data_IF_469894224194
#
_entry.id   IF_469894224194
#
_cell.length_a   1.000
_cell.length_b   1.000
_cell.length_c   1.000
_cell.angle_alpha   90.00
_cell.angle_beta   90.00
_cell.angle_gamma   90.00
#
_symmetry.space_group_name_H-M   'P 1'
#
loop_
_entity.id
_entity.type
_entity.pdbx_description
1 polymer ?
#
# COMPACT_ATOMS: atom_id res chain seq x y z
N UNK A 1 -42.72 26.05 -50.50
CA UNK A 1 -41.76 26.76 -49.93
C UNK A 1 -42.21 28.03 -48.93
N UNK A 2 -43.18 28.84 -49.83
CA UNK A 2 -43.79 30.03 -48.98
C UNK A 2 -44.58 29.47 -47.85
N UNK A 3 -46.09 28.53 -48.01
CA UNK A 3 -46.46 27.95 -47.01
C UNK A 3 -45.92 26.94 -46.18
N UNK A 4 -44.64 26.85 -46.18
CA UNK A 4 -43.84 26.56 -44.99
C UNK A 4 -43.72 27.40 -44.23
N UNK A 5 -42.19 28.66 -44.73
CA UNK A 5 -42.59 29.72 -44.15
C UNK A 5 -43.33 30.10 -42.66
N UNK A 6 -44.82 29.84 -43.60
CA UNK A 6 -45.68 30.65 -43.03
C UNK A 6 -46.35 29.86 -42.02
N UNK A 7 -45.85 28.59 -41.77
CA UNK A 7 -46.24 27.71 -40.67
C UNK A 7 -47.63 26.72 -40.44
N UNK A 8 -48.38 27.01 -42.00
CA UNK A 8 -49.06 26.16 -42.49
C UNK A 8 -49.41 24.57 -41.94
N UNK A 9 -50.37 24.63 -41.04
CA UNK A 9 -50.02 23.08 -40.41
C UNK A 9 -50.37 21.44 -41.79
N UNK A 10 -51.35 22.00 -42.31
CA UNK A 10 -51.54 21.07 -43.68
C UNK A 10 -50.26 20.66 -44.30
N UNK A 11 -49.13 21.63 -44.39
CA UNK A 11 -47.90 21.24 -45.13
C UNK A 11 -47.14 20.48 -44.24
N UNK A 12 -47.16 20.56 -43.15
CA UNK A 12 -46.34 19.95 -42.39
C UNK A 12 -46.43 18.13 -42.43
N UNK A 13 -47.90 17.81 -42.65
CA UNK A 13 -47.90 16.40 -43.18
C UNK A 13 -47.59 16.16 -44.25
N UNK A 14 -47.56 16.69 -45.06
CA UNK A 14 -46.96 16.55 -46.79
C UNK A 14 -45.24 16.71 -46.69
N UNK A 15 -44.23 17.34 -45.09
CA UNK A 15 -43.52 17.22 -44.94
C UNK A 15 -42.42 16.32 -44.41
N UNK A 16 -43.29 15.10 -43.75
CA UNK A 16 -43.07 13.97 -43.51
C UNK A 16 -41.70 13.02 -44.12
N UNK A 17 -42.39 12.54 -45.35
CA UNK A 17 -41.68 12.62 -46.45
C UNK A 17 -40.33 13.04 -46.78
N UNK A 18 -39.74 14.42 -46.02
CA UNK A 18 -38.72 14.89 -45.75
C UNK A 18 -38.31 14.88 -44.79
N UNK A 19 -38.93 14.59 -43.43
CA UNK A 19 -38.32 14.61 -42.57
C UNK A 19 -38.28 13.26 -41.89
N UNK A 20 -36.77 12.78 -41.47
CA UNK A 20 -36.42 11.35 -41.28
C UNK A 20 -37.18 11.30 -40.12
N UNK A 21 -37.45 11.62 -38.98
CA UNK A 21 -37.64 11.92 -37.66
C UNK A 21 -38.53 12.57 -37.20
N UNK A 22 -39.64 11.95 -36.04
CA UNK A 22 -40.51 12.96 -35.21
C UNK A 22 -40.03 14.05 -34.55
N UNK A 23 -38.88 14.13 -34.29
CA UNK A 23 -37.91 15.36 -33.71
C UNK A 23 -37.43 16.05 -34.68
N UNK A 24 -37.13 16.08 -35.62
CA UNK A 24 -36.74 16.73 -36.99
C UNK A 24 -38.08 17.31 -37.45
N UNK A 25 -39.14 16.73 -37.22
CA UNK A 25 -40.80 17.02 -38.00
C UNK A 25 -41.34 18.22 -36.46
N UNK A 26 -40.74 17.86 -35.06
CA UNK A 26 -41.03 18.72 -34.23
C UNK A 26 -40.14 20.02 -34.17
N UNK A 27 -38.78 20.01 -34.68
CA UNK A 27 -38.05 21.21 -34.71
C UNK A 27 -38.50 22.25 -35.71
N UNK A 28 -38.93 21.64 -36.69
CA UNK A 28 -39.21 22.36 -38.13
C UNK A 28 -40.83 23.15 -37.36
N UNK A 29 -41.99 22.32 -36.71
CA UNK A 29 -43.04 22.87 -36.22
C UNK A 29 -43.17 24.29 -35.51
N UNK A 30 -41.81 24.00 -34.72
CA UNK A 30 -41.65 24.88 -33.54
C UNK A 30 -40.90 26.23 -34.28
N UNK A 31 -40.00 25.78 -35.13
CA UNK A 31 -39.09 26.99 -35.69
C UNK A 31 -39.73 27.97 -36.45
N UNK A 32 -41.29 27.52 -37.26
CA UNK A 32 -41.71 28.21 -38.39
C UNK A 32 -43.69 28.69 -37.51
N UNK A 33 -43.69 27.47 -36.27
CA UNK A 33 -45.45 28.15 -36.09
C UNK A 33 -44.88 28.85 -34.56
N UNK A 34 -43.94 28.36 -33.96
CA UNK A 34 -44.07 29.04 -32.27
C UNK A 34 -42.48 29.26 -31.83
N UNK A 35 -41.88 30.10 -32.22
CA UNK A 35 -40.28 30.06 -31.87
C UNK A 35 -40.49 30.47 -30.07
N UNK A 36 -41.61 30.68 -29.59
CA UNK A 36 -41.32 31.44 -28.12
C UNK A 36 -42.11 30.33 -27.46
N UNK A 37 -42.09 29.32 -27.80
CA UNK A 37 -42.89 28.12 -27.23
C UNK A 37 -42.56 27.46 -25.41
N UNK A 38 -43.29 27.81 -24.85
CA UNK A 38 -42.47 27.81 -23.30
C UNK A 38 -42.80 26.14 -22.60
N UNK A 39 -42.04 25.58 -22.17
CA UNK A 39 -41.56 24.33 -21.60
C UNK A 39 -42.90 23.49 -21.16
N UNK A 40 -44.17 24.14 -20.62
CA UNK A 40 -45.07 23.57 -20.40
C UNK A 40 -46.17 23.06 -21.43
N UNK A 41 -46.26 24.28 -22.60
CA UNK A 41 -46.80 23.55 -24.06
C UNK A 41 -46.14 22.78 -24.82
N UNK A 42 -44.71 22.81 -24.89
CA UNK A 42 -44.12 21.70 -25.96
C UNK A 42 -44.51 20.12 -25.65
N UNK A 43 -45.51 19.71 -24.81
CA UNK A 43 -45.84 18.49 -24.38
C UNK A 43 -47.23 18.19 -25.74
N UNK A 44 -47.86 19.33 -26.11
CA UNK A 44 -48.83 19.58 -26.87
C UNK A 44 -48.03 19.56 -28.67
N UNK A 45 -46.93 20.11 -28.41
CA UNK A 45 -45.85 19.51 -30.06
C UNK A 45 -45.47 18.62 -30.54
N UNK A 46 -45.50 17.85 -29.21
CA UNK A 46 -44.93 16.31 -29.48
C UNK A 46 -45.55 15.65 -29.62
N UNK A 47 -47.33 15.10 -29.14
CA UNK A 47 -47.94 14.32 -29.29
C UNK A 47 -48.30 13.99 -30.84
N UNK A 48 -48.54 15.14 -31.61
CA UNK A 48 -49.01 14.69 -33.09
C UNK A 48 -48.04 14.80 -33.95
N UNK A 49 -46.90 15.03 -33.81
CA UNK A 49 -44.93 14.76 -34.08
C UNK A 49 -45.20 13.44 -33.74
N UNK A 50 -45.41 12.76 -32.60
CA UNK A 50 -44.96 11.12 -32.52
C UNK A 50 -46.29 10.44 -33.36
N UNK A 51 -47.08 11.13 -33.41
CA UNK A 51 -48.37 9.82 -33.84
C UNK A 51 -48.06 9.73 -34.86
N UNK A 52 -47.69 11.27 -35.54
CA UNK A 52 -47.14 11.20 -37.94
C UNK A 52 -46.74 9.62 -37.50
N UNK A 53 -45.69 9.73 -36.68
CA UNK A 53 -44.24 8.66 -36.80
C UNK A 53 -44.36 6.95 -36.31
N UNK A 54 -45.27 6.84 -35.07
CA UNK A 54 -45.56 5.87 -34.34
C UNK A 54 -45.44 4.51 -35.34
N UNK A 55 -46.12 4.79 -36.68
CA UNK A 55 -46.64 3.85 -37.55
C UNK A 55 -45.05 3.12 -37.99
N UNK A 56 -44.40 3.47 -37.89
CA UNK A 56 -42.04 3.17 -38.89
C UNK A 56 -42.10 3.16 -37.34
N UNK A 57 -41.42 1.84 -37.29
CA UNK A 57 -40.46 0.69 -36.66
C UNK A 57 -39.16 1.40 -36.38
N UNK A 58 -39.19 2.89 -36.40
CA UNK A 58 -37.77 3.60 -36.71
C UNK A 58 -38.21 4.23 -35.03
N UNK A 59 -38.85 4.21 -34.16
CA UNK A 59 -39.05 4.73 -32.76
C UNK A 59 -37.80 4.40 -32.23
N UNK A 60 -36.37 4.77 -31.98
CA UNK A 60 -35.47 4.23 -31.74
C UNK A 60 -35.38 4.42 -29.88
N UNK A 61 -34.73 3.69 -29.41
CA UNK A 61 -34.38 3.52 -28.10
C UNK A 61 -34.05 5.35 -27.37
N UNK A 62 -32.97 5.55 -28.07
CA UNK A 62 -33.22 7.44 -27.88
C UNK A 62 -34.44 7.88 -27.92
N UNK A 63 -35.21 7.86 -28.82
CA UNK A 63 -36.59 8.71 -28.59
C UNK A 63 -37.82 8.82 -27.20
N UNK A 64 -37.52 7.58 -26.53
CA UNK A 64 -37.76 7.62 -24.97
C UNK A 64 -37.55 8.06 -24.29
N UNK A 65 -35.80 7.98 -24.09
CA UNK A 65 -35.16 9.42 -23.20
C UNK A 65 -35.27 10.96 -23.80
N UNK A 66 -35.51 11.15 -25.00
CA UNK A 66 -36.06 12.16 -25.49
C UNK A 66 -37.30 12.68 -25.03
N UNK A 67 -38.66 11.78 -25.08
CA UNK A 67 -39.85 12.19 -25.05
C UNK A 67 -39.91 12.02 -22.96
N UNK A 68 -38.77 11.35 -22.36
CA UNK A 68 -38.77 11.23 -20.56
C UNK A 68 -38.51 12.81 -20.66
N UNK A 69 -37.51 13.40 -21.47
CA UNK A 69 -37.13 14.52 -20.79
C UNK A 69 -37.76 15.72 -21.20
N UNK A 70 -38.68 15.63 -22.66
CA UNK A 70 -39.50 16.94 -22.64
C UNK A 70 -40.85 16.99 -21.63
N UNK A 71 -40.96 15.71 -21.00
CA UNK A 71 -42.12 15.52 -19.74
C UNK A 71 -41.89 15.75 -18.86
N UNK A 72 -39.85 15.72 -18.27
CA UNK A 72 -39.61 16.56 -17.07
C UNK A 72 -39.57 15.35 -16.28
N UNK A 73 -39.96 14.38 -16.76
CA UNK A 73 -39.40 12.80 -16.28
C UNK A 73 -37.88 12.24 -16.03
N UNK A 74 -37.12 12.78 -15.15
CA UNK A 74 -35.85 12.77 -14.56
C UNK A 74 -36.01 11.55 -14.73
N UNK A 75 -36.45 10.85 -13.44
CA UNK A 75 -36.04 9.40 -13.50
C UNK A 75 -36.70 8.12 -13.89
N UNK A 76 -37.35 8.48 -15.33
CA UNK A 76 -37.88 7.94 -16.59
C UNK A 76 -36.43 7.67 -17.01
N UNK A 77 -36.19 9.23 -17.46
CA UNK A 77 -34.82 9.66 -18.52
C UNK A 77 -33.93 8.75 -17.85
N UNK A 78 -33.36 9.12 -16.74
CA UNK A 78 -31.76 8.04 -16.26
C UNK A 78 -32.04 6.81 -16.28
N UNK A 79 -33.20 6.33 -15.76
CA UNK A 79 -33.80 4.64 -16.52
C UNK A 79 -33.00 4.36 -17.37
N UNK A 80 -33.81 5.10 -18.55
CA UNK A 80 -33.51 4.87 -19.88
C UNK A 80 -32.25 5.11 -20.12
N UNK A 81 -31.84 5.87 -20.17
CA UNK A 81 -30.16 6.40 -20.24
C UNK A 81 -29.29 5.01 -19.33
N UNK A 82 -29.71 4.69 -18.27
CA UNK A 82 -28.97 2.77 -18.18
C UNK A 82 -29.36 1.78 -18.35
N UNK A 83 -30.31 1.71 -19.09
CA UNK A 83 -30.87 0.40 -19.96
C UNK A 83 -29.99 0.61 -21.30
N UNK A 84 -30.03 1.61 -21.64
CA UNK A 84 -29.53 2.05 -23.34
C UNK A 84 -28.00 1.97 -22.94
N UNK A 85 -27.11 2.80 -22.61
CA UNK A 85 -26.08 3.21 -22.92
C UNK A 85 -25.06 2.48 -21.32
N UNK A 86 -24.29 1.19 -22.21
CA UNK A 86 -23.49 0.28 -21.52
C UNK A 86 -22.63 0.78 -20.43
N UNK A 87 -22.49 1.91 -20.39
CA UNK A 87 -21.81 2.65 -19.36
C UNK A 87 -21.96 3.45 -17.93
N UNK A 88 -22.63 3.24 -16.77
CA UNK A 88 -22.55 4.25 -16.04
C UNK A 88 -22.07 5.39 -15.84
N UNK A 89 -20.74 5.71 -16.66
CA UNK A 89 -20.56 7.09 -16.75
C UNK A 89 -21.22 8.03 -16.78
N UNK A 90 -22.03 8.12 -17.71
CA UNK A 90 -23.04 9.02 -18.56
C UNK A 90 -24.02 9.47 -17.25
N UNK A 91 -24.88 8.32 -17.22
CA UNK A 91 -25.82 7.85 -15.74
C UNK A 91 -25.40 8.83 -14.67
N UNK A 92 -24.30 8.74 -13.92
CA UNK A 92 -23.93 8.75 -12.10
C UNK A 92 -23.49 10.25 -12.60
N UNK A 93 -22.66 11.11 -14.22
CA UNK A 93 -22.69 12.19 -14.04
C UNK A 93 -23.91 13.75 -14.14
N UNK A 94 -24.24 12.97 -14.78
CA UNK A 94 -25.74 13.41 -15.45
C UNK A 94 -26.62 13.82 -13.97
N UNK A 95 -26.61 12.81 -13.57
CA UNK A 95 -27.52 12.36 -11.96
C UNK A 95 -26.77 13.37 -11.18
N UNK A 96 -25.35 13.54 -10.80
CA UNK A 96 -24.41 14.09 -9.85
C UNK A 96 -24.96 15.83 -10.52
N UNK A 97 -24.91 16.17 -11.52
CA UNK A 97 -24.95 17.51 -12.19
C UNK A 97 -26.27 17.61 -11.94
N UNK A 98 -27.47 16.73 -12.54
CA UNK A 98 -29.26 17.20 -11.80
C UNK A 98 -29.44 17.10 -10.31
N UNK A 99 -29.04 16.72 -9.71
CA UNK A 99 -28.80 17.00 -7.95
C UNK A 99 -28.09 18.56 -7.83
N UNK A 100 -26.98 18.68 -8.50
CA UNK A 100 -26.11 19.88 -8.08
C UNK A 100 -26.86 21.09 -8.43
N UNK A 101 -27.77 20.60 -9.08
CA UNK A 101 -28.76 21.58 -9.86
C UNK A 101 -30.29 21.77 -9.82
N UNK A 102 -30.45 21.12 -8.96
CA UNK A 102 -31.27 21.05 -7.95
C UNK A 102 -33.04 19.94 -8.62
N UNK A 103 -32.58 19.69 -9.91
CA UNK A 103 -33.71 19.09 -10.46
C UNK A 103 -34.16 17.49 -9.89
N UNK A 104 -32.98 17.16 -9.36
CA UNK A 104 -33.23 15.98 -8.76
C UNK A 104 -33.25 15.96 -7.38
N UNK A 105 -34.24 15.45 -6.44
CA UNK A 105 -34.25 15.72 -5.56
C UNK A 105 -33.61 14.26 -4.54
N UNK A 106 -33.56 14.74 -3.47
CA UNK A 106 -32.40 13.38 -2.88
C UNK A 106 -34.07 12.33 -1.93
N UNK A 107 -34.71 11.68 -2.81
CA UNK A 107 -35.35 10.83 -2.67
C UNK A 107 -34.73 9.59 -2.33
N UNK A 108 -34.82 8.92 -1.15
CA UNK A 108 -34.36 7.65 -0.71
C UNK A 108 -35.24 6.85 -1.33
N UNK A 109 -34.46 6.15 -2.16
CA UNK A 109 -35.08 4.40 -3.27
C UNK A 109 -35.27 3.63 -1.70
N UNK A 110 -36.21 2.45 -1.54
CA UNK A 110 -36.16 2.09 -0.92
C UNK A 110 -35.33 0.87 -0.29
N UNK A 111 -34.00 1.14 -0.39
CA UNK A 111 -32.93 0.34 -0.39
C UNK A 111 -32.36 2.22 0.73
N UNK A 112 -32.98 3.06 1.29
CA UNK A 112 -32.58 4.16 1.45
C UNK A 112 -31.39 5.25 1.12
N UNK A 113 -30.95 4.42 -0.05
CA UNK A 113 -29.79 5.29 -0.92
C UNK A 113 -30.30 6.22 -2.12
N UNK A 114 -29.46 7.75 -2.06
CA UNK A 114 -30.31 8.61 -3.18
C UNK A 114 -29.63 7.68 -4.28
N UNK A 115 -30.47 8.30 -5.10
CA UNK A 115 -30.59 7.56 -6.80
C UNK A 115 -29.06 8.24 -7.02
N UNK A 116 -28.59 9.50 -6.96
CA UNK A 116 -27.69 9.65 -6.99
C UNK A 116 -26.21 8.82 -6.51
N UNK A 117 -26.22 8.78 -5.45
CA UNK A 117 -25.29 7.46 -4.58
C UNK A 117 -25.39 6.22 -5.39
N UNK A 118 -26.26 5.59 -5.49
CA UNK A 118 -26.60 4.69 -6.27
C UNK A 118 -25.70 4.33 -7.68
N UNK A 119 -25.84 5.74 -8.44
CA UNK A 119 -25.30 5.35 -9.85
C UNK A 119 -23.84 5.69 -9.62
N UNK A 120 -23.34 6.50 -8.32
CA UNK A 120 -22.02 6.82 -8.16
C UNK A 120 -21.37 5.28 -8.20
N UNK A 121 -21.91 4.97 -7.10
CA UNK A 121 -21.57 3.48 -6.67
C UNK A 121 -21.05 2.48 -7.78
N UNK A 122 -22.22 1.88 -8.60
CA UNK A 122 -21.94 1.08 -9.68
C UNK A 122 -20.91 1.78 -10.49
N UNK A 123 -20.64 3.07 -10.94
CA UNK A 123 -19.70 3.50 -11.67
C UNK A 123 -18.31 3.56 -10.95
N UNK A 124 -18.06 3.79 -9.90
CA UNK A 124 -16.85 3.43 -9.01
C UNK A 124 -16.66 2.01 -9.15
N UNK A 125 -17.77 0.75 -8.88
CA UNK A 125 -17.50 -0.34 -8.65
C UNK A 125 -16.95 -1.22 -9.94
N UNK A 126 -17.50 -0.34 -11.60
CA UNK A 126 -16.91 -0.66 -12.66
C UNK A 126 -15.41 -0.10 -13.07
N UNK A 127 -15.30 1.42 -12.29
CA UNK A 127 -13.61 1.31 -11.93
C UNK A 127 -12.56 0.90 -11.55
N UNK A 128 -13.12 0.26 -10.35
CA UNK A 128 -12.44 -0.65 -9.33
C UNK A 128 -12.01 -1.72 -10.07
N UNK A 129 -12.92 -2.47 -11.16
CA UNK A 129 -12.65 -3.52 -11.28
C UNK A 129 -11.95 -3.42 -12.79
N UNK A 130 -11.20 -2.24 -13.20
CA UNK A 130 -10.55 -1.92 -14.49
C UNK A 130 -8.79 -1.38 -13.61
N UNK A 131 -8.02 -2.67 -14.27
CA UNK A 131 -6.62 -1.97 -13.63
C UNK A 131 -5.98 -1.24 -13.57
N UNK A 132 -5.87 0.11 -13.99
CA UNK A 132 -5.48 1.29 -13.98
C UNK A 132 -6.81 2.21 -13.37
N UNK A 133 -7.52 2.42 -13.37
CA UNK A 133 -8.70 3.27 -13.35
C UNK A 133 -9.16 3.23 -11.60
N UNK A 134 -9.14 1.60 -10.95
CA UNK A 134 -9.17 1.64 -9.60
C UNK A 134 -9.19 3.53 -8.44
N UNK A 135 -7.45 3.45 -8.55
CA UNK A 135 -7.78 4.85 -7.52
C UNK A 135 -8.97 5.65 -8.11
N UNK A 136 -9.45 5.91 -9.04
CA UNK A 136 -10.18 7.14 -9.60
C UNK A 136 -11.40 6.84 -9.10
N UNK A 137 -11.78 5.27 -9.05
CA UNK A 137 -12.81 4.72 -8.30
C UNK A 137 -13.46 4.83 -6.91
N UNK A 138 -11.86 5.06 -6.02
CA UNK A 138 -11.60 4.75 -4.92
C UNK A 138 -12.32 6.88 -4.16
N UNK A 139 -11.77 7.35 -5.53
CA UNK A 139 -11.85 9.06 -5.10
C UNK A 139 -13.80 8.87 -5.09
N UNK A 140 -14.30 8.23 -5.96
CA UNK A 140 -15.93 8.29 -5.82
C UNK A 140 -16.16 7.46 -4.67
N UNK A 141 -15.73 6.82 -4.34
CA UNK A 141 -16.51 6.41 -2.74
C UNK A 141 -16.45 7.33 -1.79
N UNK A 142 -15.44 8.33 -1.81
CA UNK A 142 -15.41 9.50 -0.78
C UNK A 142 -16.91 10.37 -1.01
N UNK A 143 -16.99 10.37 -2.27
CA UNK A 143 -18.23 11.43 -2.14
C UNK A 143 -19.54 10.56 -2.29
N UNK A 144 -19.71 9.61 -1.75
CA UNK A 144 -20.71 8.50 -1.36
C UNK A 144 -20.92 8.79 0.21
N UNK A 145 -21.55 9.16 0.71
CA UNK A 145 -22.13 9.18 2.14
C UNK A 145 -22.74 8.30 3.57
N UNK A 146 -23.37 7.74 2.36
CA UNK A 146 -24.03 5.99 2.96
C UNK A 146 -23.21 4.90 3.38
N UNK A 147 -23.05 4.64 1.94
CA UNK A 147 -22.01 3.28 1.74
C UNK A 147 -20.58 3.56 1.22
N UNK A 148 -20.22 4.98 0.54
CA UNK A 148 -19.05 4.83 0.10
C UNK A 148 -17.84 3.95 1.24
N UNK A 149 -17.81 4.23 2.25
CA UNK A 149 -16.79 3.79 3.21
C UNK A 149 -16.92 2.05 3.08
N UNK A 150 -18.37 1.39 3.56
CA UNK A 150 -18.04 -0.26 3.53
C UNK A 150 -17.90 -0.59 1.80
N UNK A 151 -18.28 -0.31 0.95
CA UNK A 151 -18.04 -0.51 -0.66
C UNK A 151 -16.29 -0.46 -0.78
N UNK A 152 -15.87 0.95 -0.42
CA UNK A 152 -14.48 1.24 -0.17
C UNK A 152 -13.62 -0.07 0.34
N UNK A 153 -14.36 -0.74 1.54
CA UNK A 153 -13.14 -1.47 2.54
C UNK A 153 -13.43 -2.98 2.07
N UNK A 154 -14.68 -3.04 1.14
CA UNK A 154 -14.64 -4.12 0.06
C UNK A 154 -13.91 -4.37 -0.94
N UNK A 155 -13.79 -3.03 -1.62
CA UNK A 155 -12.80 -3.43 -2.99
C UNK A 155 -11.78 -3.73 -2.73
N UNK A 156 -11.02 -3.06 -1.63
CA UNK A 156 -9.65 -2.94 -1.20
C UNK A 156 -8.86 -4.23 -0.60
N UNK A 157 -10.12 -5.36 -0.35
CA UNK A 157 -9.77 -6.58 -0.20
C UNK A 157 -8.97 -7.60 -1.43
N UNK A 158 -9.58 -7.06 -2.25
CA UNK A 158 -10.06 -7.59 -3.88
C UNK A 158 -8.95 -7.26 -4.96
N UNK A 159 -8.22 -6.04 -4.39
CA UNK A 159 -6.84 -5.70 -5.61
C UNK A 159 -5.97 -6.03 -5.29
N UNK A 160 -5.61 -7.04 -6.52
CA UNK A 160 -4.45 -7.31 -7.22
C UNK A 160 -3.03 -6.89 -6.79
N UNK A 161 -2.37 -7.54 -6.03
CA UNK A 161 -0.97 -7.28 -5.07
C UNK A 161 0.19 -7.24 -5.94
N UNK A 162 0.35 -7.25 -7.00
CA UNK A 162 1.26 -7.62 -8.24
C UNK A 162 2.37 -7.30 -8.30
N UNK A 163 2.34 -5.44 -7.85
CA UNK A 163 3.65 -4.50 -7.61
C UNK A 163 4.28 -3.80 -6.71
N UNK A 164 4.24 -3.66 -6.70
CA UNK A 164 5.33 -3.14 -4.74
C UNK A 164 5.02 -1.31 -4.67
N UNK A 165 4.87 -1.01 -6.37
CA UNK A 165 4.62 0.52 -6.48
C UNK A 165 2.84 0.84 -6.36
N UNK A 166 1.82 -0.29 -6.81
CA UNK A 166 0.85 -0.33 -6.56
C UNK A 166 0.51 -0.43 -5.29
N UNK A 167 1.07 -1.31 -4.51
CA UNK A 167 0.71 -1.74 -2.88
C UNK A 167 1.30 -0.30 -2.07
N UNK A 168 2.26 0.46 -2.44
CA UNK A 168 3.02 1.62 -1.69
C UNK A 168 1.48 3.11 -1.99
N UNK A 169 1.13 2.84 -3.57
CA UNK A 169 -0.06 3.71 -3.57
C UNK A 169 -1.19 3.59 -2.67
N UNK A 170 -1.67 1.83 -2.81
CA UNK A 170 -2.58 1.84 -1.67
C UNK A 170 -2.54 1.86 -0.87
N UNK A 171 -1.15 2.02 0.46
CA UNK A 171 -1.04 2.18 1.54
C UNK A 171 -1.15 3.84 1.38
N UNK A 172 -0.45 4.85 1.26
CA UNK A 172 -1.20 6.16 0.92
C UNK A 172 -2.51 6.21 1.05
N UNK A 173 -3.32 5.58 0.04
CA UNK A 173 -4.60 5.72 0.75
C UNK A 173 -5.44 5.77 1.24
N UNK A 174 -5.11 4.41 1.98
CA UNK A 174 -5.35 3.66 3.32
C UNK A 174 -4.53 4.83 4.40
N UNK A 175 -3.58 4.80 4.46
CA UNK A 175 -3.20 5.72 5.56
C UNK A 175 -4.04 7.54 5.25
N UNK A 176 -4.14 8.25 4.27
CA UNK A 176 -5.01 9.49 4.05
C UNK A 176 -6.62 9.00 4.29
N UNK A 177 -6.90 8.02 4.24
CA UNK A 177 -8.44 7.55 4.86
C UNK A 177 -8.74 6.90 6.78
N UNK A 178 -7.45 7.01 7.06
CA UNK A 178 -7.36 6.27 8.20
C UNK A 178 -7.75 4.83 8.69
N UNK A 179 -7.77 4.09 7.66
CA UNK A 179 -7.78 2.50 7.18
C UNK A 179 -6.76 1.81 7.61
N UNK A 180 -6.48 1.88 8.95
CA UNK A 180 -5.13 1.51 9.27
C UNK A 180 -5.12 0.01 9.37
N UNK A 181 -6.23 -0.85 10.36
CA UNK A 181 -6.11 -1.87 9.99
C UNK A 181 -5.76 -2.43 8.65
N UNK A 182 -6.77 -2.45 7.41
CA UNK A 182 -6.53 -2.34 6.25
C UNK A 182 -4.96 -2.84 5.79
N UNK A 183 -4.14 -1.24 5.59
CA UNK A 183 -3.01 -0.75 5.62
C UNK A 183 -2.32 -2.34 6.29
N UNK A 184 -2.35 -2.30 7.43
CA UNK A 184 -1.47 -3.54 8.30
C UNK A 184 -1.79 -4.83 7.80
N UNK A 185 -3.09 -4.90 7.28
CA UNK A 185 -3.47 -6.24 6.35
C UNK A 185 -3.00 -6.87 5.14
N UNK A 186 -2.98 -5.65 4.29
CA UNK A 186 -1.93 -5.58 3.29
C UNK A 186 -0.37 -5.48 3.51
N UNK A 187 0.66 -4.90 4.07
CA UNK A 187 1.71 -5.35 4.74
C UNK A 187 1.97 -6.48 5.51
N UNK A 188 1.28 -7.23 6.24
CA UNK A 188 0.81 -8.64 6.26
C UNK A 188 0.75 -9.22 4.99
N UNK A 189 -0.23 -9.33 4.33
CA UNK A 189 -0.25 -10.30 3.13
C UNK A 189 1.14 -10.40 2.23
N UNK A 190 1.74 -9.09 1.77
CA UNK A 190 2.95 -8.78 1.53
C UNK A 190 4.07 -9.32 2.10
N UNK A 191 4.18 -9.42 3.22
CA UNK A 191 5.08 -9.69 4.32
C UNK A 191 5.54 -11.61 3.79
N UNK A 192 3.77 -12.30 4.32
CA UNK A 192 3.99 -13.23 3.01
C UNK A 192 4.45 -13.64 2.15
N UNK A 193 3.95 -13.05 1.38
CA UNK A 193 4.17 -13.36 -0.54
C UNK A 193 5.92 -13.11 -0.71
N UNK A 194 6.07 -12.28 0.02
CA UNK A 194 7.83 -11.56 0.29
C UNK A 194 8.83 -13.60 0.63
N UNK A 195 8.15 -14.13 1.90
CA UNK A 195 8.79 -15.06 2.42
C UNK A 195 8.49 -16.09 1.98
N UNK A 196 7.69 -16.28 0.99
CA UNK A 196 7.08 -17.31 -0.22
C UNK A 196 8.43 -17.66 -1.48
N UNK A 197 8.75 -16.45 -1.43
CA UNK A 197 9.67 -16.01 -2.56
C UNK A 197 11.20 -16.17 -2.27
N UNK A 198 11.73 -15.93 -0.70
CA UNK A 198 12.55 -16.59 0.25
C UNK A 198 13.35 -15.31 0.04
N UNK A 199 13.02 -14.10 -0.28
CA UNK A 199 13.47 -12.78 -0.06
C UNK A 199 12.94 -12.04 1.31
N UNK A 200 13.82 -12.46 2.37
CA UNK A 200 13.60 -12.27 3.49
C UNK A 200 13.17 -10.57 4.36
N UNK A 201 14.42 -10.02 3.19
CA UNK A 201 14.56 -8.40 3.57
C UNK A 201 13.27 -7.40 3.59
N UNK A 202 13.16 -8.05 2.34
CA UNK A 202 11.81 -7.15 2.04
C UNK A 202 10.48 -7.64 2.66
N UNK A 203 10.55 -8.89 3.20
CA UNK A 203 9.13 -9.49 3.44
C UNK A 203 9.69 -9.07 5.42
N UNK A 204 10.58 -8.45 5.58
CA UNK A 204 11.24 -7.78 7.15
C UNK A 204 10.33 -6.30 7.11
N UNK A 205 10.74 -5.65 5.52
CA UNK A 205 10.29 -4.20 5.68
C UNK A 205 9.03 -3.97 5.13
N UNK A 206 8.33 -5.26 5.26
CA UNK A 206 6.96 -5.21 5.07
C UNK A 206 6.10 -4.93 6.17
N UNK A 207 6.77 -6.28 7.49
CA UNK A 207 6.33 -6.59 8.50
C UNK A 207 6.36 -5.20 9.65
N UNK A 208 7.71 -4.63 8.94
CA UNK A 208 8.06 -3.00 10.09
C UNK A 208 7.31 -2.29 9.47
N UNK A 209 6.62 -1.84 8.05
CA UNK A 209 5.72 -1.24 7.50
C UNK A 209 4.01 -1.52 8.66
N UNK A 210 3.92 -2.44 8.43
CA UNK A 210 2.35 -3.03 9.06
C UNK A 210 2.76 -2.51 10.30
N UNK A 211 3.93 -2.04 11.40
CA UNK A 211 3.84 -1.49 12.90
C UNK A 211 3.77 -2.97 13.80
N UNK A 212 3.91 -4.13 12.72
CA UNK A 212 3.61 -5.26 13.82
C UNK A 212 5.08 -5.84 14.22
N UNK A 213 5.18 -5.60 15.68
CA UNK A 213 6.59 -5.80 15.88
C UNK A 213 6.74 -7.57 16.52
N UNK A 214 5.95 -7.88 16.53
CA UNK A 214 5.75 -9.54 17.04
C UNK A 214 6.33 -10.55 15.92
N UNK A 215 6.04 -10.09 14.57
CA UNK A 215 6.13 -10.66 13.36
C UNK A 215 7.67 -10.34 12.92
N UNK A 216 8.26 -9.13 13.30
CA UNK A 216 9.48 -8.49 13.20
C UNK A 216 10.32 -8.75 14.06
N UNK A 217 10.08 -8.76 15.07
CA UNK A 217 10.77 -9.81 16.32
C UNK A 217 11.30 -11.21 16.13
N UNK A 218 9.98 -12.08 15.65
CA UNK A 218 10.19 -13.19 15.37
C UNK A 218 11.20 -13.31 13.80
N UNK A 219 10.84 -12.76 13.22
CA UNK A 219 12.03 -12.86 11.93
C UNK A 219 13.22 -12.60 11.99
N UNK A 220 13.24 -11.77 13.11
CA UNK A 220 14.78 -10.93 13.41
C UNK A 220 15.52 -12.42 14.29
N UNK A 221 14.82 -12.64 14.88
CA UNK A 221 15.75 -14.04 15.76
C UNK A 221 15.64 -15.04 14.69
N UNK A 222 15.08 -15.40 13.59
CA UNK A 222 15.14 -16.28 12.81
C UNK A 222 16.40 -16.09 12.24
N UNK A 223 16.81 -15.03 11.13
CA UNK A 223 17.91 -14.97 10.65
C UNK A 223 19.44 -14.89 11.87
N UNK A 224 19.32 -13.98 12.76
CA UNK A 224 20.14 -14.74 13.85
C UNK A 224 20.65 -16.01 14.04
N UNK A 225 19.60 -16.60 14.27
CA UNK A 225 20.17 -18.08 14.50
C UNK A 225 20.57 -18.62 12.88
N UNK A 226 20.16 -18.30 12.35
CA UNK A 226 20.68 -19.06 10.67
C UNK A 226 21.56 -18.34 10.52
N UNK A 227 22.01 -17.33 10.81
CA UNK A 227 23.74 -17.01 10.87
C UNK A 227 25.00 -17.39 11.95
N UNK A 228 24.49 -17.83 13.25
CA UNK A 228 24.90 -18.64 14.82
C UNK A 228 25.13 -20.34 13.81
N UNK A 229 24.40 -20.45 13.15
CA UNK A 229 24.55 -22.08 12.43
C UNK A 229 25.59 -21.80 11.09
N UNK A 230 25.09 -20.85 9.96
CA UNK A 230 26.28 -20.78 8.86
C UNK A 230 27.10 -19.86 8.45
N UNK A 231 27.41 -18.76 9.82
CA UNK A 231 28.45 -17.68 10.28
C UNK A 231 28.28 -16.76 8.43
N UNK A 232 27.17 -16.64 7.61
CA UNK A 232 26.65 -16.27 6.84
C UNK A 232 25.27 -15.34 6.86
N UNK A 233 25.36 -14.04 5.98
CA UNK A 233 23.99 -13.71 6.10
C UNK A 233 23.62 -14.42 4.33
N UNK A 234 22.63 -14.99 4.53
CA UNK A 234 22.22 -15.96 3.43
C UNK A 234 21.16 -15.22 2.13
N UNK A 235 20.44 -13.14 3.07
CA UNK A 235 20.04 -13.26 2.02
C UNK A 235 20.30 -11.70 1.84
N UNK A 236 21.41 -11.25 0.94
CA UNK A 236 21.62 -10.43 0.25
C UNK A 236 20.46 -9.04 0.27
N UNK A 237 19.28 -8.86 0.35
CA UNK A 237 18.28 -8.38 0.67
C UNK A 237 17.85 -7.93 1.76
N UNK A 238 18.13 -8.71 2.80
CA UNK A 238 18.17 -7.57 4.20
C UNK A 238 18.94 -6.46 4.06
N UNK A 239 19.94 -6.47 2.90
CA UNK A 239 21.19 -5.47 3.65
C UNK A 239 20.64 -4.34 3.16
N UNK A 240 20.33 -3.91 1.74
CA UNK A 240 19.62 -2.91 1.41
C UNK A 240 18.01 -2.49 1.67
N UNK A 241 17.15 -3.44 2.23
CA UNK A 241 16.01 -2.91 2.42
C UNK A 241 15.25 -2.60 4.14
N UNK A 242 16.50 -2.35 5.29
CA UNK A 242 16.33 -2.32 6.52
C UNK A 242 16.25 -0.45 6.95
N UNK A 243 17.10 0.05 6.12
CA UNK A 243 17.39 1.73 6.03
C UNK A 243 16.94 2.28 7.18
N UNK A 244 15.86 3.33 7.23
CA UNK A 244 15.22 3.82 8.68
C UNK A 244 14.76 2.55 9.62
N UNK A 245 14.31 1.55 9.43
CA UNK A 245 13.39 0.57 9.70
C UNK A 245 14.24 -0.28 10.61
N UNK A 246 16.02 0.05 10.72
CA UNK A 246 16.29 -0.21 11.51
C UNK A 246 16.18 0.02 13.48
N UNK A 247 15.77 1.39 13.39
CA UNK A 247 15.77 2.06 14.89
C UNK A 247 14.42 1.52 15.45
N UNK A 248 13.41 0.51 14.53
CA UNK A 248 12.01 0.24 15.52
C UNK A 248 12.10 -1.35 16.81
N UNK A 249 13.76 -1.96 16.38
CA UNK A 249 13.84 -3.20 17.76
C UNK A 249 14.79 -2.69 17.33
N UNK A 250 15.50 -3.20 18.86
CA UNK A 250 17.09 -3.17 19.50
C UNK A 250 17.67 -4.70 18.61
N UNK A 251 17.24 -5.40 18.24
CA UNK A 251 17.72 -6.78 17.54
C UNK A 251 17.25 -6.54 16.40
N UNK A 252 17.38 -5.11 15.29
CA UNK A 252 17.30 -5.18 14.13
C UNK A 252 18.28 -4.07 14.05
N UNK A 253 18.30 -3.22 15.53
CA UNK A 253 19.64 -2.30 15.66
C UNK A 253 21.23 -3.37 15.58
N UNK A 254 20.73 -4.21 16.24
CA UNK A 254 22.18 -4.98 16.47
C UNK A 254 22.47 -5.18 14.94
N UNK A 255 21.47 -6.10 14.31
CA UNK A 255 21.57 -6.75 13.43
C UNK A 255 22.46 -5.47 11.93
N UNK A 256 21.65 -4.52 12.46
CA UNK A 256 22.16 -3.31 10.94
C UNK A 256 23.63 -2.83 11.33
N UNK A 257 23.74 -2.31 12.83
CA UNK A 257 25.48 -2.23 13.25
C UNK A 257 26.47 -3.20 13.28
N UNK A 258 25.96 -4.65 13.35
CA UNK A 258 26.77 -5.57 13.09
C UNK A 258 27.32 -5.90 11.68
N UNK A 259 25.94 -5.72 10.97
CA UNK A 259 26.70 -5.73 9.09
C UNK A 259 27.39 -4.34 8.20
N UNK A 260 27.50 -3.32 9.20
CA UNK A 260 28.10 -2.44 9.13
C UNK A 260 29.58 -2.58 9.79
N UNK A 261 29.69 -3.24 10.54
CA UNK A 261 31.03 -3.87 11.13
C UNK A 261 31.48 -4.85 10.49
N UNK A 262 30.99 -5.48 9.69
CA UNK A 262 31.29 -6.68 8.59
C UNK A 262 32.31 -5.89 7.36
N UNK A 263 31.12 -4.92 6.87
CA UNK A 263 31.76 -4.08 5.78
C UNK A 263 32.87 -2.87 6.04
N UNK A 264 32.73 -2.24 7.15
CA UNK A 264 33.86 -1.80 7.60
C UNK A 264 35.04 -2.68 7.18
N UNK A 265 35.29 -3.65 7.96
CA UNK A 265 36.01 -4.68 8.12
C UNK A 265 36.49 -5.03 6.40
N UNK A 266 36.15 -5.49 5.86
CA UNK A 266 36.45 -5.71 4.39
C UNK A 266 36.80 -4.32 3.55
N UNK A 267 36.22 -3.41 3.97
CA UNK A 267 36.79 -2.12 3.28
C UNK A 267 38.19 -1.51 3.55
N UNK A 268 38.68 -2.39 4.64
CA UNK A 268 40.00 -1.85 5.27
C UNK A 268 39.64 -1.26 6.07
N UNK A 269 38.75 -0.74 6.93
CA UNK A 269 38.42 0.17 8.27
C UNK A 269 38.50 -0.78 9.18
N UNK A 270 39.85 -0.88 9.61
CA UNK A 270 39.72 -1.61 11.01
C UNK A 270 39.67 -1.32 11.97
N UNK A 271 40.00 -0.20 12.46
CA UNK A 271 40.31 0.49 13.70
C UNK A 271 38.29 1.11 13.55
N UNK A 272 37.86 1.75 12.88
CA UNK A 272 36.29 1.83 13.21
C UNK A 272 35.58 0.01 13.44
N UNK A 273 35.47 -0.63 12.74
CA UNK A 273 35.47 -1.62 12.95
C UNK A 273 35.59 -2.75 14.16
N UNK A 274 36.83 -2.32 14.84
CA UNK A 274 37.04 -2.55 16.05
C UNK A 274 36.10 -1.84 17.08
N UNK A 275 36.01 -0.44 17.12
CA UNK A 275 35.35 0.29 18.27
C UNK A 275 34.01 0.25 17.97
N UNK A 276 33.34 -0.35 16.49
CA UNK A 276 31.75 -0.63 16.12
C UNK A 276 31.30 -1.97 16.94
N UNK A 277 32.55 -2.98 17.07
CA UNK A 277 32.50 -4.05 17.21
C UNK A 277 32.00 -4.08 19.13
N UNK A 278 33.12 -3.61 19.52
CA UNK A 278 33.20 -3.15 21.26
C UNK A 278 32.04 -2.86 21.90
N UNK A 279 31.41 -1.50 21.04
CA UNK A 279 30.61 -0.80 21.15
C UNK A 279 28.84 -1.48 21.40
N UNK A 280 28.93 -2.71 20.64
CA UNK A 280 27.48 -3.38 19.88
C UNK A 280 27.85 -4.68 21.38
N UNK A 281 28.86 -4.94 22.13
CA UNK A 281 29.17 -5.81 22.94
C UNK A 281 28.74 -4.48 23.84
N UNK A 282 29.12 -3.83 24.39
CA UNK A 282 29.15 -3.09 25.56
C UNK A 282 27.12 -2.52 25.73
N UNK A 283 26.66 -2.47 24.79
CA UNK A 283 25.57 -1.68 24.50
C UNK A 283 24.50 -2.99 24.52
N UNK A 284 24.77 -4.07 24.89
CA UNK A 284 24.11 -5.11 25.16
C UNK A 284 22.99 -5.43 24.00
N UNK A 285 23.03 -5.35 22.72
CA UNK A 285 22.18 -5.07 22.15
C UNK A 285 21.16 -6.85 21.30
N UNK A 286 22.50 -7.62 21.48
CA UNK A 286 22.96 -8.62 20.87
C UNK A 286 22.06 -9.50 22.06
N UNK A 287 21.29 -10.67 21.46
CA UNK A 287 21.17 -11.95 22.41
C UNK A 287 22.06 -12.66 22.82
N UNK A 288 21.82 -13.13 24.19
CA UNK A 288 23.10 -13.90 24.41
C UNK A 288 23.75 -14.79 23.84
N UNK A 289 22.51 -15.41 23.37
CA UNK A 289 23.41 -17.17 22.27
C UNK A 289 24.30 -16.25 21.19
N UNK A 290 24.34 -15.21 20.83
CA UNK A 290 25.11 -14.44 19.84
C UNK A 290 26.54 -14.16 20.21
N UNK A 291 26.42 -13.68 21.44
CA UNK A 291 28.13 -13.00 22.04
C UNK A 291 28.74 -13.88 22.01
N UNK A 292 28.94 -15.22 22.36
CA UNK A 292 29.99 -15.74 22.05
C UNK A 292 30.63 -15.69 20.07
N UNK A 293 29.46 -15.64 19.24
CA UNK A 293 29.99 -15.33 18.10
C UNK A 293 30.54 -14.15 17.92
N UNK A 294 30.01 -12.64 18.64
CA UNK A 294 30.46 -11.33 18.67
C UNK A 294 32.07 -11.55 19.18
N UNK A 295 31.88 -12.48 20.26
CA UNK A 295 33.58 -12.23 21.27
C UNK A 295 34.89 -13.19 20.39
N UNK A 296 33.91 -14.27 19.06
CA UNK A 296 34.79 -14.91 18.24
C UNK A 296 35.41 -14.58 17.73
N UNK A 297 34.63 -13.07 17.00
CA UNK A 297 34.87 -12.29 15.52
C UNK A 297 35.39 -11.14 16.05
N UNK A 298 35.35 -11.07 17.40
CA UNK A 298 36.41 -9.90 17.83
C UNK A 298 38.09 -10.56 17.91
N UNK A 299 38.43 -12.01 18.20
CA UNK A 299 39.46 -12.85 17.98
C UNK A 299 40.64 -11.99 17.22
N UNK A 300 40.06 -12.48 15.77
CA UNK A 300 41.45 -11.59 14.93
C UNK A 300 41.68 -10.21 14.98
N UNK A 301 40.56 -9.26 15.21
CA UNK A 301 40.99 -7.64 15.86
C UNK A 301 41.93 -7.83 17.36
N UNK A 302 41.34 -9.09 18.30
CA UNK A 302 42.34 -8.45 19.52
C UNK A 302 43.64 -9.33 19.33
N UNK A 303 44.10 -10.52 18.46
CA UNK A 303 45.35 -10.79 18.04
C UNK A 303 46.19 -10.14 17.02
N UNK A 304 45.74 -9.07 16.38
CA UNK A 304 46.39 -8.20 15.34
C UNK A 304 48.34 -7.91 16.18
N UNK A 305 48.70 -7.05 14.69
CA UNK A 305 49.82 -6.86 15.40
C UNK A 305 49.35 -5.76 15.75
N UNK A 306 48.84 -4.45 15.46
CA UNK A 306 48.03 -3.08 16.08
C UNK A 306 47.62 -3.05 16.83
N UNK A 307 47.45 -2.04 17.85
CA UNK A 307 46.24 -1.84 19.01
C UNK A 307 45.24 -1.25 18.86
N UNK A 308 44.58 -2.24 18.05
CA UNK A 308 43.07 -1.83 17.33
C UNK A 308 42.61 -1.70 18.74
N UNK A 309 42.46 -2.56 19.85
CA UNK A 309 41.60 -2.70 20.97
C UNK A 309 42.33 -1.94 22.32
N UNK A 310 41.82 -1.14 23.01
CA UNK A 310 42.58 -0.48 24.22
C UNK A 310 42.41 -1.05 25.13
N UNK A 311 42.68 -0.37 26.37
CA UNK A 311 42.98 -1.18 27.86
C UNK A 311 41.49 -1.83 28.40
N UNK A 312 41.00 -0.48 28.12
CA UNK A 312 39.61 -0.09 28.65
C UNK A 312 38.38 -0.85 28.32
N UNK A 313 38.68 -0.82 26.38
CA UNK A 313 37.81 -1.90 25.74
C UNK A 313 37.92 -3.43 26.06
N UNK A 314 39.17 -3.58 26.49
CA UNK A 314 39.43 -5.36 26.59
C UNK A 314 38.79 -5.45 27.63
N UNK A 315 38.87 -4.55 29.47
CA UNK A 315 37.98 -4.79 30.09
C UNK A 315 36.59 -4.88 29.96
N UNK A 316 36.02 -3.83 29.43
CA UNK A 316 34.58 -4.55 29.18
C UNK A 316 34.75 -5.69 28.23
N UNK A 317 35.10 -6.17 27.53
CA UNK A 317 34.97 -7.42 26.52
C UNK A 317 35.03 -8.82 27.54
N UNK A 318 36.15 -8.33 28.50
CA UNK A 318 36.75 -9.47 29.81
C UNK A 318 35.29 -9.77 30.90
N UNK A 319 34.49 -8.28 31.04
CA UNK A 319 33.20 -8.70 31.95
C UNK A 319 32.48 -9.67 31.14
N UNK A 320 31.92 -9.01 29.48
CA UNK A 320 31.21 -9.82 29.17
C UNK A 320 31.33 -11.17 29.20
N UNK A 321 32.81 -11.60 28.76
CA UNK A 321 33.32 -13.32 28.88
C UNK A 321 33.00 -13.80 30.36
N UNK A 322 33.34 -13.13 31.41
CA UNK A 322 32.49 -13.78 33.02
C UNK A 322 31.47 -14.42 33.00
N UNK A 323 30.78 -12.91 32.54
CA UNK A 323 29.25 -12.79 32.20
C UNK A 323 28.73 -13.90 31.70
N UNK A 324 28.90 -14.84 30.38
CA UNK A 324 28.30 -16.13 29.40
C UNK A 324 29.39 -16.79 30.18
N UNK A 325 30.16 -17.28 30.87
CA UNK A 325 31.63 -18.03 32.24
C UNK A 325 30.35 -18.65 33.18
N UNK A 326 29.81 -17.20 34.05
CA UNK A 326 28.90 -17.70 34.78
C UNK A 326 27.69 -18.40 34.23
N UNK A 327 27.05 -18.08 33.58
CA UNK A 327 26.13 -18.62 32.76
C UNK A 327 25.96 -19.91 32.39
N UNK A 328 27.05 -20.23 31.71
CA UNK A 328 27.27 -21.48 30.98
C UNK A 328 27.39 -22.42 32.52
N UNK A 329 28.53 -22.22 33.53
CA UNK A 329 28.45 -23.13 34.95
C UNK A 329 27.21 -23.42 35.45
N UNK A 330 25.61 -22.39 35.29
CA UNK A 330 24.79 -22.44 35.85
C UNK A 330 23.74 -23.54 34.81
N UNK A 331 24.28 -23.92 33.72
CA UNK A 331 23.21 -24.65 33.17
C UNK A 331 23.99 -26.33 33.77
N UNK A 332 23.63 -26.84 34.38
CA UNK A 332 24.05 -28.12 35.24
C UNK A 332 23.28 -29.38 34.62
N UNK A 333 22.80 -29.22 33.22
CA UNK A 333 22.10 -30.46 32.60
C UNK A 333 22.69 -31.35 31.80
N UNK A 334 22.48 -32.55 31.80
CA UNK A 334 22.88 -33.56 31.56
C UNK A 334 23.01 -34.12 29.56
N UNK A 335 22.49 -33.46 29.19
CA UNK A 335 21.95 -33.15 27.73
C UNK A 335 22.56 -32.57 26.70
N UNK A 336 23.55 -31.76 27.16
CA UNK A 336 24.12 -30.93 25.63
C UNK A 336 25.16 -30.91 26.01
N UNK A 337 25.82 -32.45 26.50
CA UNK A 337 27.82 -31.64 27.05
C UNK A 337 28.46 -31.32 26.02
N UNK A 338 28.41 -31.88 24.62
CA UNK A 338 29.10 -31.69 23.24
C UNK A 338 29.17 -30.28 22.97
N UNK A 339 28.12 -29.43 22.93
CA UNK A 339 27.55 -28.25 22.50
C UNK A 339 28.12 -27.21 23.23
N UNK A 340 28.31 -27.81 24.85
CA UNK A 340 29.00 -27.05 26.31
C UNK A 340 30.33 -27.07 25.75
N UNK A 341 31.15 -28.40 25.63
CA UNK A 341 32.59 -28.55 25.52
C UNK A 341 33.03 -27.58 24.19
N UNK A 342 32.11 -26.95 23.21
CA UNK A 342 32.98 -26.58 21.84
C UNK A 342 33.04 -24.88 22.39
N UNK A 343 31.86 -24.71 23.16
CA UNK A 343 31.38 -23.54 23.95
C UNK A 343 32.62 -23.17 24.63
N UNK A 344 32.65 -23.64 25.54
CA UNK A 344 34.47 -23.99 26.68
C UNK A 344 35.39 -23.52 26.09
N UNK A 345 35.50 -24.46 24.85
CA UNK A 345 36.72 -24.26 24.05
C UNK A 345 37.16 -22.80 23.56
N UNK A 346 35.99 -22.39 23.16
CA UNK A 346 35.71 -20.97 22.38
C UNK A 346 36.15 -19.98 23.47
N UNK A 347 35.29 -20.22 24.63
CA UNK A 347 35.60 -19.11 25.95
C UNK A 347 37.14 -18.77 26.15
N UNK A 348 37.29 -20.51 26.32
CA UNK A 348 38.56 -20.15 26.56
C UNK A 348 39.75 -19.25 25.70
N UNK A 349 39.77 -19.77 24.18
CA UNK A 349 40.19 -19.34 23.33
C UNK A 349 40.36 -17.48 23.46
N UNK A 350 39.63 -16.67 23.94
CA UNK A 350 38.79 -15.89 23.74
C UNK A 350 39.66 -15.37 25.19
N UNK A 351 39.49 -15.74 26.08
CA UNK A 351 40.45 -15.42 27.22
C UNK A 351 41.67 -15.22 27.36
N UNK A 352 42.22 -16.35 26.25
CA UNK A 352 43.71 -16.20 26.39
C UNK A 352 44.08 -14.79 25.35
N UNK A 353 43.00 -14.52 24.30
CA UNK A 353 43.73 -13.67 23.19
C UNK A 353 43.33 -12.24 24.13
N UNK A 354 42.04 -12.20 25.04
CA UNK A 354 41.99 -10.92 25.89
C UNK A 354 43.36 -10.50 26.76
N UNK A 355 44.02 -11.84 27.72
CA UNK A 355 44.61 -11.42 28.24
C UNK A 355 46.13 -10.88 27.53
N UNK A 356 46.23 -11.53 26.27
CA UNK A 356 47.73 -11.39 25.22
C UNK A 356 47.29 -9.76 24.93
N UNK A 357 46.03 -9.48 24.63
CA UNK A 357 45.91 -8.10 24.17
C UNK A 357 45.79 -6.90 25.53
N UNK A 358 45.69 -7.21 26.67
CA UNK A 358 45.48 -6.51 27.92
C UNK A 358 47.11 -6.31 28.44
N UNK A 359 48.27 -7.45 28.20
CA UNK A 359 49.75 -6.88 28.54
C UNK A 359 50.03 -6.16 27.47
N UNK A 360 49.75 -6.31 26.28
CA UNK A 360 50.55 -5.27 25.22
C UNK A 360 49.69 -3.98 25.34
N UNK A 361 48.49 -3.71 25.51
CA UNK A 361 47.85 -2.50 25.77
C UNK A 361 48.12 -1.70 26.72
N UNK A 362 48.57 -2.36 28.08
CA UNK A 362 49.08 -1.46 29.23
C UNK A 362 50.57 -1.78 29.09
N UNK A 363 51.64 -2.26 28.46
CA UNK A 363 52.62 -1.57 27.79
C UNK A 363 52.77 -0.80 27.27
N UNK A 364 52.18 -0.23 26.52
CA UNK A 364 51.88 0.73 25.27
C UNK A 364 50.95 2.15 25.41
N UNK A 365 50.03 1.90 26.43
CA UNK A 365 49.94 2.87 27.14
C UNK A 365 50.77 3.52 28.12
N UNK A 366 51.06 2.41 28.74
CA UNK A 366 52.20 3.29 30.17
C UNK A 366 53.42 3.48 29.61
N UNK A 367 53.59 2.96 27.97
CA UNK A 367 55.16 3.57 27.48
C UNK A 367 54.60 4.89 27.06
N UNK A 368 53.31 5.26 25.96
CA UNK A 368 53.08 6.55 25.64
C UNK A 368 53.00 7.85 26.99
N UNK A 369 52.92 7.46 28.24
CA UNK A 369 52.63 8.65 29.01
C UNK A 369 54.20 8.74 29.60
N UNK A 370 55.38 8.20 28.83
CA UNK A 370 57.16 8.28 29.42
C UNK A 370 57.22 8.99 28.61
N UNK A 371 57.01 9.91 27.41
CA UNK A 371 57.24 10.99 26.36
C UNK A 371 57.05 12.20 26.78
#
# INVERSE_FOLDING_TARGET
>A
MAKILCGEETVFHQMKDYCETWFHMLVSKLFYQNPVVKTMELQHYIQPCIDMYRGDNRMAQLDNILIALFEFDISQMIRSCCTYLDNWWFTAHLADLLTHSGFLAPQKLPQGLSMREYLLLDYASSLMSHKSLWPIGIHYFDFCPELGREYLELYLERIPLDTEKKVLKLLNICETRGLQEHAKSICKVMGKKCLKTKRVGQALSWFLKSKDSSYAALLSEKILAEYCETGQFSHLDLLENLGTSMFLSSKLTFLGQYREFHKLYEEGEIQEAANLLVSLIGARLAPKVFWITLLCDALPLLESQEMLINSQQTYELMHCVEELTKEISLIGDDNQKKMLEVEKTKLYNIRFALIRNLDRSIILEGSVKLS
#
